data_IF_256856411823
#
_entry.id   IF_256856411823
#
_cell.length_a   1.000
_cell.length_b   1.000
_cell.length_c   1.000
_cell.angle_alpha   90.00
_cell.angle_beta   90.00
_cell.angle_gamma   90.00
#
_symmetry.space_group_name_H-M   'P 1'
#
loop_
_entity.id
_entity.type
_entity.pdbx_description
1 polymer ?
#
# COMPACT_ATOMS: atom_id res chain seq x y z
N UNK A 1 -5.79 13.14 9.17
CA UNK A 1 -6.16 11.79 8.24
C UNK A 1 -6.48 10.70 9.29
N UNK A 2 -6.84 9.51 8.48
CA UNK A 2 -7.37 8.57 9.11
C UNK A 2 -6.61 7.41 8.79
N UNK A 3 -6.53 6.13 9.52
CA UNK A 3 -5.65 4.76 9.19
C UNK A 3 -6.40 4.60 7.96
N UNK A 4 -6.01 3.55 6.86
CA UNK A 4 -6.85 2.65 6.56
C UNK A 4 -6.05 1.48 5.79
N UNK A 5 -6.61 -0.01 5.97
CA UNK A 5 -5.64 -1.06 5.09
C UNK A 5 -6.28 -0.78 3.23
N UNK A 6 -4.96 -1.04 2.66
CA UNK A 6 -5.72 -1.70 1.30
C UNK A 6 -5.58 -2.88 0.70
N UNK A 7 -5.99 -3.16 0.16
CA UNK A 7 -6.24 -4.95 -0.51
C UNK A 7 -6.01 -4.53 -1.79
N UNK A 8 -5.05 -5.49 -2.16
CA UNK A 8 -4.85 -5.22 -3.78
C UNK A 8 -4.23 -6.98 -4.40
N UNK A 9 -5.30 -8.08 -4.49
CA UNK A 9 -5.15 -8.91 -4.63
C UNK A 9 -4.84 -9.00 -6.09
N UNK A 10 -3.55 -10.04 -6.45
CA UNK A 10 -2.84 -10.39 -7.61
C UNK A 10 -2.92 -9.28 -8.55
N UNK A 11 -2.58 -7.98 -7.92
CA UNK A 11 -2.43 -6.78 -8.96
C UNK A 11 -1.34 -6.45 -9.74
N UNK A 12 -0.43 -7.68 -9.49
CA UNK A 12 1.34 -7.75 -10.44
C UNK A 12 1.46 -9.09 -10.74
N UNK A 13 2.20 -9.07 -11.62
CA UNK A 13 2.70 -9.97 -11.99
C UNK A 13 3.99 -10.47 -11.64
N UNK A 14 4.72 -9.46 -11.05
CA UNK A 14 6.33 -10.09 -10.41
C UNK A 14 6.17 -8.72 -9.16
N UNK A 15 7.51 -8.83 -8.71
CA UNK A 15 7.98 -7.76 -7.37
C UNK A 15 8.69 -6.66 -8.54
N UNK A 16 9.07 -6.59 -9.39
CA UNK A 16 9.81 -5.43 -10.64
C UNK A 16 8.38 -4.59 -10.74
N UNK A 17 7.58 -5.28 -11.54
CA UNK A 17 6.16 -4.79 -11.63
C UNK A 17 5.91 -3.91 -9.93
N UNK A 18 5.41 -4.32 -9.15
CA UNK A 18 4.97 -4.21 -7.81
C UNK A 18 6.16 -2.85 -7.67
N UNK A 19 7.76 -2.99 -7.56
CA UNK A 19 8.93 -1.79 -7.47
C UNK A 19 8.31 -0.42 -8.69
N UNK A 20 8.30 -0.25 -9.17
CA UNK A 20 7.56 0.72 -10.50
C UNK A 20 6.55 1.27 -9.83
N UNK A 21 5.36 0.42 -9.69
CA UNK A 21 4.28 0.86 -9.17
C UNK A 21 4.09 1.67 -7.67
N UNK A 22 5.24 1.07 -7.29
CA UNK A 22 5.69 1.56 -5.42
C UNK A 22 6.45 3.08 -5.49
N UNK A 23 6.81 2.78 -6.52
CA UNK A 23 7.82 4.34 -6.91
C UNK A 23 6.61 5.52 -7.07
N UNK A 24 5.96 5.39 -8.07
CA UNK A 24 4.94 6.31 -8.52
C UNK A 24 4.14 6.48 -7.24
N UNK A 25 3.36 5.50 -6.72
CA UNK A 25 2.95 5.66 -5.25
C UNK A 25 3.34 6.21 -4.47
N UNK A 26 4.62 6.28 -4.49
CA UNK A 26 5.32 7.40 -3.18
C UNK A 26 5.65 8.45 -3.83
N UNK A 27 5.88 8.72 -5.13
CA UNK A 27 6.00 10.21 -5.65
C UNK A 27 4.87 10.89 -5.61
N UNK A 28 3.57 10.24 -6.03
CA UNK A 28 2.63 10.56 -5.79
C UNK A 28 2.06 11.56 -4.94
N UNK A 29 2.06 10.41 -3.84
CA UNK A 29 1.56 10.56 -2.21
C UNK A 29 2.47 11.78 -1.63
N UNK A 30 3.53 12.04 -2.07
CA UNK A 30 4.53 12.91 -1.14
C UNK A 30 4.30 14.42 -1.99
N UNK A 31 4.71 14.39 -3.73
CA UNK A 31 4.64 15.50 -3.97
C UNK A 31 2.98 15.79 -3.76
N UNK A 32 2.43 15.38 -5.16
CA UNK A 32 1.01 15.31 -5.47
C UNK A 32 -0.20 15.92 -4.44
N UNK A 33 -0.41 14.57 -3.36
CA UNK A 33 -1.43 14.56 -2.76
C UNK A 33 -0.77 14.57 -1.17
N UNK A 34 0.31 15.21 -0.85
CA UNK A 34 0.67 14.98 0.78
C UNK A 34 -0.17 15.27 1.88
N UNK A 35 -1.29 16.31 1.53
CA UNK A 35 -2.58 16.39 2.74
C UNK A 35 -3.39 15.37 2.46
N UNK A 36 -3.53 14.73 1.59
CA UNK A 36 -4.83 13.95 1.61
C UNK A 36 -4.34 12.35 1.33
N UNK A 37 -2.98 11.99 1.00
CA UNK A 37 -2.95 10.74 1.54
C UNK A 37 -1.22 10.32 1.69
N UNK A 38 -1.23 9.11 2.76
CA UNK A 38 0.29 9.32 3.16
C UNK A 38 0.65 7.67 3.25
N UNK A 39 1.59 7.15 1.97
CA UNK A 39 1.95 5.81 2.64
C UNK A 39 2.92 5.50 3.88
N UNK A 40 2.26 4.46 4.51
CA UNK A 40 3.23 4.22 5.82
C UNK A 40 3.57 2.75 5.50
N UNK A 41 3.14 1.71 5.05
CA UNK A 41 4.34 0.24 4.83
C UNK A 41 3.07 -0.32 3.85
N UNK A 42 3.62 -1.72 3.50
CA UNK A 42 2.71 -2.72 2.85
C UNK A 42 3.21 -3.84 3.21
N UNK A 43 3.02 -4.90 3.36
CA UNK A 43 2.79 -6.57 3.34
C UNK A 43 2.80 -7.09 1.67
N UNK A 44 3.46 -7.16 1.12
CA UNK A 44 3.43 -8.36 0.29
C UNK A 44 3.76 -9.51 0.05
N UNK A 45 2.81 -10.25 -0.78
CA UNK A 45 2.37 -11.64 -0.26
C UNK A 45 2.67 -12.30 -1.78
N UNK A 46 2.40 -13.23 -1.75
CA UNK A 46 2.19 -14.11 -2.75
C UNK A 46 0.99 -14.63 -2.37
N UNK A 47 0.17 -14.99 -3.68
CA UNK A 47 -1.30 -15.40 -4.22
C UNK A 47 -1.16 -16.27 -4.73
N UNK A 48 -2.20 -16.94 -4.46
CA UNK A 48 -2.40 -18.10 -5.08
C UNK A 48 -2.40 -18.65 -6.39
N UNK A 49 -2.41 -17.86 -7.53
CA UNK A 49 -2.11 -17.89 -8.92
C UNK A 49 -0.94 -17.29 -9.34
N UNK A 50 0.12 -17.26 -8.02
CA UNK A 50 1.13 -16.98 -8.52
C UNK A 50 1.99 -15.48 -8.80
N UNK A 51 0.69 -14.82 -8.26
CA UNK A 51 0.90 -13.02 -8.94
C UNK A 51 1.31 -12.81 -7.64
N UNK A 52 1.56 -11.52 -7.25
CA UNK A 52 1.74 -10.17 -6.17
C UNK A 52 0.78 -9.91 -5.79
N UNK A 53 0.38 -10.21 -4.48
CA UNK A 53 -0.45 -8.94 -4.19
C UNK A 53 -0.12 -8.30 -2.78
N UNK A 54 -1.05 -7.49 -2.14
CA UNK A 54 -0.39 -6.52 -1.35
C UNK A 54 -1.74 -6.21 0.17
N UNK A 55 -1.41 -6.34 1.36
CA UNK A 55 -1.82 -5.52 2.07
C UNK A 55 -1.20 -4.29 2.73
N UNK A 56 -1.24 -3.07 1.80
CA UNK A 56 -1.13 -1.74 2.36
C UNK A 56 -1.67 -0.94 3.43
N UNK A 57 -1.01 -0.04 3.89
CA UNK A 57 -1.02 0.99 5.07
C UNK A 57 -1.16 2.14 4.83
N UNK A 58 -2.30 2.95 4.69
CA UNK A 58 -2.23 4.47 4.12
C UNK A 58 -3.04 5.10 5.54
N UNK A 59 -2.50 6.34 5.75
CA UNK A 59 -2.91 7.52 6.16
C UNK A 59 -3.78 8.34 4.92
N UNK A 60 -5.16 8.50 5.47
CA UNK A 60 -5.84 9.11 3.77
C UNK A 60 -6.95 10.14 4.22
N UNK A 61 -7.09 11.44 3.86
CA UNK A 61 -8.70 12.05 4.39
C UNK A 61 -9.71 11.20 4.80
N UNK A 62 -9.92 10.49 3.45
CA UNK A 62 -11.33 9.62 3.42
C UNK A 62 -10.81 8.56 2.15
N UNK A 63 -11.30 7.71 1.68
CA UNK A 63 -12.20 7.08 0.74
C UNK A 63 -11.89 7.38 -0.58
N UNK A 64 -12.01 8.77 -0.69
CA UNK A 64 -12.17 9.29 -1.91
C UNK A 64 -10.74 9.02 -2.54
N UNK A 65 -9.70 9.92 -1.29
CA UNK A 65 -8.83 10.31 -1.54
C UNK A 65 -7.73 8.99 -1.79
N UNK A 66 -8.09 7.93 -0.97
CA UNK A 66 -7.35 6.89 -1.84
C UNK A 66 -7.57 6.24 -3.49
N UNK A 67 -8.88 6.47 -3.72
CA UNK A 67 -9.50 6.21 -5.04
C UNK A 67 -8.16 6.95 -5.88
N UNK A 68 -8.86 8.41 -5.85
CA UNK A 68 -7.64 9.52 -6.43
C UNK A 68 -6.41 9.43 -6.37
N UNK A 69 -5.70 8.57 -5.65
CA UNK A 69 -4.20 7.94 -5.38
C UNK A 69 -3.88 7.13 -6.67
N UNK A 70 -4.96 5.98 -6.51
CA UNK A 70 -4.55 4.73 -7.03
C UNK A 70 -5.26 4.98 -8.69
N UNK A 71 -5.77 5.85 -8.67
CA UNK A 71 -6.43 6.39 -10.32
C UNK A 71 -4.76 7.29 -11.27
N UNK A 72 -4.50 8.01 -10.21
CA UNK A 72 -3.51 8.66 -10.99
C UNK A 72 -1.88 7.51 -11.00
N UNK A 73 -1.85 7.19 -9.69
CA UNK A 73 -0.98 5.68 -9.80
C UNK A 73 -1.21 4.66 -10.83
N UNK A 74 -2.31 4.23 -11.65
CA UNK A 74 -2.69 3.45 -11.90
C UNK A 74 -3.08 2.17 -11.75
N UNK A 75 -3.00 1.85 -10.23
CA UNK A 75 -3.35 0.48 -9.90
C UNK A 75 -4.54 0.39 -9.35
N UNK A 76 -5.09 -0.85 -8.77
CA UNK A 76 -6.32 -0.91 -8.12
C UNK A 76 -6.47 -0.20 -6.60
N UNK A 77 -7.48 0.44 -6.56
CA UNK A 77 -7.76 1.08 -5.02
C UNK A 77 -9.07 0.96 -4.73
N UNK A 78 -10.09 -0.01 -4.82
CA UNK A 78 -11.54 -0.66 -4.35
C UNK A 78 -11.79 -1.21 -3.32
N UNK A 79 -10.56 -1.76 -2.80
CA UNK A 79 -11.00 -2.64 -1.66
C UNK A 79 -10.05 -1.83 -0.47
N UNK A 80 -10.56 -1.48 0.54
CA UNK A 80 -10.11 -0.59 2.09
C UNK A 80 -11.23 -0.96 2.80
N UNK A 81 -10.08 -0.46 4.01
CA UNK A 81 -11.14 -0.31 5.05
C UNK A 81 -10.59 0.81 6.07
N UNK A 82 -11.25 1.20 6.42
CA UNK A 82 -10.48 2.14 7.73
C UNK A 82 -10.20 1.49 8.96
N UNK A 83 -9.55 1.60 9.49
CA UNK A 83 -8.55 0.84 10.51
C UNK A 83 -9.04 1.03 12.13
N UNK A 84 -9.80 0.24 12.34
CA UNK A 84 -10.37 0.64 13.70
C UNK A 84 -9.38 1.18 15.22
N UNK A 85 -8.36 0.23 15.06
CA UNK A 85 -7.40 -0.28 15.91
C UNK A 85 -6.53 -0.28 15.42
N UNK A 86 -4.92 -0.21 16.10
CA UNK A 86 -3.46 -1.01 15.66
C UNK A 86 -3.13 -2.05 16.65
N UNK A 87 -2.74 -2.98 16.75
CA UNK A 87 -2.32 -4.33 17.77
C UNK A 87 -1.06 -4.35 17.50
N UNK A 88 0.04 -3.76 17.94
CA UNK A 88 1.56 -4.86 17.44
C UNK A 88 1.92 -5.60 18.99
N UNK A 89 2.12 -6.68 18.61
CA UNK A 89 2.09 -7.17 19.88
C UNK A 89 4.20 -7.53 19.66
N UNK A 90 4.91 -7.60 18.83
CA UNK A 90 5.98 -7.39 18.49
C UNK A 90 6.22 -6.60 16.80
N UNK A 91 7.35 -6.05 16.97
CA UNK A 91 8.11 -4.76 15.87
C UNK A 91 8.18 -5.71 14.37
N UNK A 92 8.18 -5.80 13.59
CA UNK A 92 8.31 -6.16 12.29
C UNK A 92 9.94 -6.82 12.19
N UNK A 93 10.38 -7.81 11.92
CA UNK A 93 11.44 -8.66 12.03
C UNK A 93 12.30 -7.59 11.47
N UNK A 94 13.58 -7.33 11.68
CA UNK A 94 14.54 -6.57 11.10
C UNK A 94 15.02 -8.18 9.93
N UNK A 95 15.94 -8.09 8.99
CA UNK A 95 16.34 -8.71 8.04
C UNK A 95 17.75 -8.73 8.91
N UNK A 96 17.87 -10.18 8.79
CA UNK A 96 19.35 -10.32 9.70
C UNK A 96 20.19 -9.73 8.35
N UNK A 97 20.87 -8.48 8.95
CA UNK A 97 22.30 -8.56 8.09
C UNK A 97 23.14 -9.59 7.62
N UNK A 98 23.03 -9.73 6.24
CA UNK A 98 24.15 -10.93 5.92
C UNK A 98 25.55 -10.44 6.26
N UNK A 99 26.06 -10.84 6.92
CA UNK A 99 27.25 -11.11 7.68
C UNK A 99 27.79 -11.82 7.17
#
# INVERSE_FOLDING_TARGET
MQLYVIRRPSAWASLAELEVAGAKSARIGNEEMPDRVRWIRSYVVNEPDGRIGTFCIYEAKDGDAIREHARRVGMPGEEFYPVATTVVVRPDPVEAEMV
#
